data_IF_215027729897
#
_entry.id   IF_215027729897
#
_cell.length_a   1.000
_cell.length_b   1.000
_cell.length_c   1.000
_cell.angle_alpha   90.00
_cell.angle_beta   90.00
_cell.angle_gamma   90.00
#
_symmetry.space_group_name_H-M   'P 1'
#
loop_
_entity.id
_entity.type
_entity.pdbx_description
1 polymer ?
#
# COMPACT_ATOMS: atom_id res chain seq x y z
N UNK A 1 -4.90 19.97 -17.64
CA UNK A 1 -4.52 18.86 -16.88
C UNK A 1 -4.14 19.75 -15.55
N UNK A 2 -4.45 19.35 -14.35
CA UNK A 2 -2.94 19.34 -13.36
C UNK A 2 -1.76 18.55 -14.16
N UNK A 3 -0.83 19.23 -13.84
CA UNK A 3 0.52 19.18 -14.23
C UNK A 3 0.92 18.06 -12.77
N UNK A 4 0.95 16.83 -13.13
CA UNK A 4 1.58 15.68 -12.72
C UNK A 4 2.90 16.07 -12.39
N UNK A 5 4.06 15.79 -11.28
CA UNK A 5 5.58 16.29 -10.62
C UNK A 5 6.17 15.17 -10.46
N UNK A 6 7.29 15.05 -10.63
CA UNK A 6 8.14 14.18 -9.82
C UNK A 6 8.15 13.87 -8.04
N UNK A 7 8.57 12.80 -7.79
CA UNK A 7 7.92 12.87 -6.48
C UNK A 7 9.28 12.32 -5.91
N UNK A 8 9.64 12.51 -4.47
CA UNK A 8 10.62 12.17 -3.80
C UNK A 8 9.77 12.50 -2.71
N UNK A 9 9.16 11.27 -1.93
CA UNK A 9 8.25 12.05 -0.41
C UNK A 9 9.26 12.23 0.55
N UNK A 10 10.06 11.19 0.98
CA UNK A 10 11.01 11.38 1.80
C UNK A 10 11.66 12.85 1.64
N UNK A 11 12.47 13.26 0.72
CA UNK A 11 12.69 14.45 0.42
C UNK A 11 11.69 15.61 0.90
N UNK A 12 10.56 15.57 0.16
CA UNK A 12 9.43 16.53 0.56
C UNK A 12 9.50 16.51 2.22
N UNK A 13 9.05 15.35 2.88
CA UNK A 13 8.97 15.30 4.02
C UNK A 13 9.83 16.05 4.75
N UNK A 14 11.24 15.71 4.80
CA UNK A 14 12.22 16.30 5.62
C UNK A 14 12.67 17.51 4.89
N UNK A 15 11.97 18.66 4.02
CA UNK A 15 12.51 19.34 4.01
C UNK A 15 10.81 20.78 4.88
N UNK A 16 9.88 19.86 5.04
CA UNK A 16 8.82 20.56 6.48
C UNK A 16 9.58 20.62 7.88
N UNK A 17 10.41 19.45 8.05
CA UNK A 17 11.11 19.33 9.62
C UNK A 17 12.30 20.04 10.20
N UNK A 18 12.80 21.43 9.29
CA UNK A 18 13.89 21.96 9.63
C UNK A 18 15.15 21.35 9.44
N UNK A 19 16.03 21.90 10.04
CA UNK A 19 17.53 21.44 10.00
C UNK A 19 17.80 20.66 10.57
N UNK A 20 18.69 19.77 10.68
CA UNK A 20 19.13 18.33 11.06
C UNK A 20 17.97 17.15 11.45
N UNK A 21 16.93 17.44 10.79
CA UNK A 21 15.88 16.28 11.11
C UNK A 21 15.85 15.75 9.84
N UNK A 22 15.44 14.56 9.71
CA UNK A 22 14.94 13.61 8.71
C UNK A 22 13.90 12.55 8.33
N UNK A 23 13.07 12.45 7.88
CA UNK A 23 11.86 12.23 7.77
C UNK A 23 11.41 10.42 6.89
N UNK A 24 11.20 9.70 7.71
CA UNK A 24 10.88 8.43 7.34
C UNK A 24 9.45 8.99 7.27
N UNK A 25 8.72 8.13 5.63
CA UNK A 25 7.51 8.22 5.10
C UNK A 25 7.03 7.10 4.60
N UNK A 26 5.60 6.48 4.36
CA UNK A 26 5.30 5.21 3.85
C UNK A 26 4.91 5.02 2.59
N UNK A 27 5.52 6.24 1.95
CA UNK A 27 5.62 6.12 0.13
C UNK A 27 6.83 5.75 -0.48
N UNK A 28 7.05 5.17 -1.43
CA UNK A 28 8.32 4.77 -2.05
C UNK A 28 8.95 6.29 -1.99
N UNK A 29 10.11 6.24 -1.63
CA UNK A 29 11.21 7.03 -2.17
C UNK A 29 12.57 6.83 -2.87
N UNK A 30 12.93 8.26 -3.65
CA UNK A 30 13.97 7.93 -4.36
C UNK A 30 15.45 7.73 -3.30
N UNK A 31 16.41 7.08 -3.42
CA UNK A 31 16.80 6.56 -4.78
C UNK A 31 15.83 5.17 -5.00
N UNK A 32 16.16 4.32 -6.11
CA UNK A 32 15.93 3.15 -5.98
C UNK A 32 16.79 2.12 -4.94
N UNK A 33 16.25 1.21 -4.65
CA UNK A 33 16.70 0.06 -3.94
C UNK A 33 16.87 -0.89 -5.03
N UNK A 34 18.39 -0.98 -5.10
CA UNK A 34 18.97 -1.79 -6.04
C UNK A 34 19.65 -3.34 -5.18
N UNK A 35 19.28 -3.52 -4.11
CA UNK A 35 19.55 -4.48 -2.66
C UNK A 35 18.76 -5.09 -2.67
N UNK A 36 18.91 -6.52 -2.78
CA UNK A 36 17.74 -7.38 -2.41
C UNK A 36 17.87 -7.35 -0.80
N UNK A 37 16.71 -8.85 -0.55
CA UNK A 37 15.91 -9.17 -1.09
C UNK A 37 14.92 -8.54 -1.54
N UNK A 38 14.19 -7.38 -0.80
CA UNK A 38 13.21 -6.55 -1.09
C UNK A 38 13.11 -5.64 -2.25
N UNK A 39 13.94 -5.37 -2.73
CA UNK A 39 14.32 -4.10 -3.94
C UNK A 39 13.02 -3.16 -3.94
N UNK A 40 12.62 -2.65 -2.91
CA UNK A 40 12.26 -1.46 -2.15
C UNK A 40 12.90 -0.61 -1.01
N UNK A 41 12.33 0.19 -0.42
CA UNK A 41 12.65 0.99 0.54
C UNK A 41 11.84 0.18 1.99
N UNK A 42 12.23 0.97 3.30
CA UNK A 42 11.96 0.23 4.22
C UNK A 42 11.46 1.47 5.00
N UNK A 43 10.13 1.49 5.71
CA UNK A 43 9.54 3.06 6.34
C UNK A 43 9.99 2.85 7.46
N UNK A 44 10.06 1.93 7.88
CA UNK A 44 9.96 1.44 9.56
C UNK A 44 11.19 0.93 9.95
N UNK A 45 12.34 0.29 8.85
CA UNK A 45 14.25 0.21 9.19
C UNK A 45 14.51 1.76 10.37
N UNK A 46 14.71 1.37 10.92
CA UNK A 46 15.58 2.66 12.01
C UNK A 46 17.06 3.05 11.52
N UNK A 47 17.33 2.34 10.18
CA UNK A 47 18.36 2.51 9.98
C UNK A 47 19.30 3.60 9.72
N UNK A 48 20.54 4.21 10.33
CA UNK A 48 21.38 4.95 9.70
C UNK A 48 21.78 6.35 9.12
N UNK A 49 20.48 7.19 9.55
CA UNK A 49 20.50 8.31 9.38
C UNK A 49 21.43 9.66 9.70
N UNK A 50 21.75 10.16 9.17
CA UNK A 50 22.80 11.21 10.22
C UNK A 50 21.51 12.45 10.51
N UNK A 51 20.93 12.20 11.43
CA UNK A 51 20.08 12.84 11.92
C UNK A 51 19.38 12.51 12.95
N UNK A 52 18.16 13.33 13.38
CA UNK A 52 17.02 12.81 14.27
C UNK A 52 15.85 12.83 13.42
N UNK A 53 15.75 11.36 13.25
CA UNK A 53 14.91 10.47 12.51
C UNK A 53 13.11 10.41 12.96
N UNK A 54 12.97 11.60 12.21
CA UNK A 54 10.63 11.72 12.50
C UNK A 54 10.24 10.70 11.23
N UNK A 55 9.58 9.14 12.59
CA UNK A 55 8.89 8.80 11.59
C UNK A 55 7.61 8.46 11.76
N UNK A 56 6.51 7.91 11.06
CA UNK A 56 4.87 7.99 10.80
C UNK A 56 4.57 6.40 12.04
N UNK A 57 5.47 6.01 12.64
CA UNK A 57 5.12 4.84 13.41
C UNK A 57 4.62 5.91 14.91
N UNK A 58 3.78 5.70 15.51
CA UNK A 58 3.57 5.92 16.73
C UNK A 58 3.90 4.88 17.90
N UNK A 59 4.81 6.28 19.18
CA UNK A 59 4.96 5.42 20.08
C UNK A 59 6.64 5.82 20.02
N UNK A 60 7.31 6.40 19.17
CA UNK A 60 8.62 7.17 18.99
C UNK A 60 8.60 8.50 19.43
N UNK A 61 9.74 8.62 20.85
CA UNK A 61 9.58 10.20 21.07
C UNK A 61 9.80 10.87 19.89
N UNK A 62 10.00 10.78 18.49
CA UNK A 62 10.50 11.42 17.07
C UNK A 62 9.33 11.12 16.28
N UNK A 63 8.30 11.25 16.47
CA UNK A 63 7.02 11.01 15.44
C UNK A 63 6.27 11.95 14.53
N UNK A 64 5.64 11.82 13.76
CA UNK A 64 4.95 13.00 13.53
C UNK A 64 3.93 13.27 13.81
N UNK A 65 3.40 12.81 14.72
CA UNK A 65 2.14 13.16 15.85
C UNK A 65 2.78 13.78 16.42
N UNK A 66 3.74 13.80 16.76
CA UNK A 66 4.65 15.12 17.81
C UNK A 66 5.23 16.05 17.11
N UNK A 67 5.30 15.53 16.14
CA UNK A 67 5.74 16.95 15.21
C UNK A 67 4.73 18.08 15.00
N UNK A 68 3.23 16.87 14.56
CA UNK A 68 1.99 17.96 14.68
C UNK A 68 1.48 19.03 15.90
N UNK A 69 1.97 17.96 16.76
CA UNK A 69 1.83 18.68 18.23
C UNK A 69 2.30 19.87 18.46
N UNK A 70 3.43 20.14 18.14
CA UNK A 70 4.45 21.23 17.99
C UNK A 70 4.23 21.87 17.00
N UNK A 71 3.89 21.75 15.59
CA UNK A 71 3.62 22.64 14.67
C UNK A 71 2.82 22.10 13.69
N UNK A 72 1.11 22.91 14.07
CA UNK A 72 0.10 22.66 14.17
C UNK A 72 -0.20 22.68 12.51
N UNK A 73 0.47 23.96 12.04
CA UNK A 73 0.49 24.38 10.58
C UNK A 73 0.96 23.35 9.66
N UNK A 74 1.71 22.03 10.41
CA UNK A 74 1.57 20.39 9.28
C UNK A 74 1.11 19.51 9.05
N UNK A 75 -0.61 19.89 10.40
CA UNK A 75 -1.18 18.56 10.06
C UNK A 75 -1.75 18.56 8.44
N UNK A 76 -2.25 19.42 7.84
CA UNK A 76 -2.12 19.55 6.21
C UNK A 76 -1.45 18.19 5.19
N UNK A 77 -0.01 18.95 5.51
CA UNK A 77 0.81 17.69 4.82
C UNK A 77 0.94 16.62 5.60
N UNK A 78 0.42 16.13 7.17
CA UNK A 78 0.87 15.07 7.52
C UNK A 78 -0.32 14.30 7.04
N UNK A 79 -1.95 14.65 7.17
CA UNK A 79 -2.34 14.31 6.74
C UNK A 79 -2.65 13.53 5.56
N UNK A 80 -1.96 14.35 4.12
CA UNK A 80 -2.46 14.24 2.97
C UNK A 80 -1.29 13.36 2.70
N UNK A 81 -0.46 12.79 3.57
CA UNK A 81 0.65 12.27 3.28
C UNK A 81 0.74 10.62 4.41
N UNK A 82 -0.28 10.83 4.96
CA UNK A 82 -0.92 9.90 5.98
C UNK A 82 0.74 9.41 7.03
N UNK A 83 1.10 10.51 7.67
CA UNK A 83 2.18 10.04 8.52
C UNK A 83 2.14 10.66 9.90
N UNK A 84 0.52 10.47 10.23
CA UNK A 84 -0.19 11.07 11.58
C UNK A 84 -1.67 10.29 11.50
N UNK A 85 -1.82 9.80 12.25
CA UNK A 85 -3.54 9.51 12.24
C UNK A 85 -3.97 10.49 12.30
N UNK A 86 -4.11 11.39 11.21
CA UNK A 86 -5.18 12.56 11.44
C UNK A 86 -6.06 12.55 10.47
N UNK A 87 -6.45 11.62 9.90
CA UNK A 87 -7.31 11.21 8.54
C UNK A 87 -8.26 9.86 9.06
N UNK A 88 -9.46 10.20 8.69
CA UNK A 88 -10.45 9.11 8.89
C UNK A 88 -11.04 8.61 6.99
N UNK A 89 -11.15 6.97 6.97
CA UNK A 89 -11.80 6.89 5.97
C UNK A 89 -13.18 7.02 5.78
N UNK A 90 -14.12 7.34 4.68
CA UNK A 90 -15.49 7.80 4.55
C UNK A 90 -16.19 6.60 3.75
N UNK A 91 -17.20 6.17 3.57
CA UNK A 91 -17.84 6.12 2.91
C UNK A 91 -17.54 5.48 1.12
N UNK A 92 -17.43 4.21 0.49
CA UNK A 92 -16.64 4.15 -0.76
C UNK A 92 -17.85 4.42 -1.58
N UNK A 93 -17.52 4.84 -2.71
CA UNK A 93 -18.08 5.71 -3.72
C UNK A 93 -19.04 4.41 -4.24
N UNK A 94 -20.30 4.44 -4.91
CA UNK A 94 -20.93 3.69 -5.71
C UNK A 94 -20.16 3.10 -7.15
N UNK A 95 -19.39 3.86 -7.76
CA UNK A 95 -18.23 3.20 -8.57
C UNK A 95 -16.87 2.62 -8.59
N UNK A 96 -16.96 1.91 -6.95
CA UNK A 96 -15.89 1.51 -6.37
C UNK A 96 -15.21 -0.12 -7.01
N UNK A 97 -16.73 -1.03 -6.61
CA UNK A 97 -16.11 -2.03 -7.78
C UNK A 97 -15.63 -2.28 -9.02
N UNK A 98 -16.03 -1.61 -10.47
CA UNK A 98 -16.02 -1.60 -11.53
C UNK A 98 -14.18 -0.73 -11.83
N UNK A 99 -14.14 0.49 -10.15
CA UNK A 99 -12.96 0.71 -10.94
C UNK A 99 -11.46 0.24 -10.19
N UNK A 100 -12.13 -0.46 -9.22
CA UNK A 100 -11.28 -2.17 -7.77
C UNK A 100 -10.86 -2.60 -9.22
N UNK A 101 -11.61 -3.55 -10.33
CA UNK A 101 -11.46 -4.19 -11.25
C UNK A 101 -10.60 -4.05 -12.46
N UNK A 102 -11.11 -2.60 -12.81
CA UNK A 102 -9.87 -1.71 -13.14
C UNK A 102 -8.40 -2.05 -13.43
N UNK A 103 -8.64 -0.96 -12.04
CA UNK A 103 -6.78 -0.98 -11.32
C UNK A 103 -6.44 -2.25 -10.99
N UNK A 104 -6.94 -3.55 -10.22
CA UNK A 104 -6.36 -4.79 -10.43
C UNK A 104 -6.42 -5.20 -11.80
N UNK A 105 -6.52 -5.10 -12.75
CA UNK A 105 -6.41 -5.24 -14.23
C UNK A 105 -4.76 -5.19 -14.58
N UNK A 106 -4.87 -3.57 -14.23
CA UNK A 106 -3.86 -2.39 -14.73
C UNK A 106 -2.18 -2.84 -13.41
N UNK A 107 -2.98 -3.34 -12.51
CA UNK A 107 -1.78 -3.74 -11.47
C UNK A 107 -1.03 -5.25 -11.62
N UNK A 108 -1.77 -6.09 -12.03
CA UNK A 108 -1.47 -7.26 -12.12
C UNK A 108 -0.80 -7.69 -14.04
N UNK A 109 -1.38 -6.84 -14.83
CA UNK A 109 -1.36 -7.32 -16.32
C UNK A 109 -0.33 -6.25 -16.73
N UNK A 110 -0.15 -5.10 -16.26
CA UNK A 110 1.11 -4.30 -16.63
C UNK A 110 1.92 -3.63 -15.43
N UNK A 111 1.61 -2.89 -14.20
CA UNK A 111 2.99 -2.51 -13.48
C UNK A 111 3.40 -3.80 -12.83
N UNK A 112 2.75 -4.25 -12.34
CA UNK A 112 4.06 -5.81 -11.79
C UNK A 112 4.61 -6.77 -12.76
N UNK A 113 4.32 -6.82 -14.15
CA UNK A 113 5.12 -6.99 -15.10
C UNK A 113 6.77 -6.21 -15.47
N UNK A 114 6.06 -5.08 -15.27
CA UNK A 114 7.30 -3.73 -15.38
C UNK A 114 8.46 -4.45 -14.36
N UNK A 115 7.89 -4.17 -13.56
CA UNK A 115 8.51 -4.33 -12.18
C UNK A 115 9.20 -5.81 -12.24
N UNK A 116 8.71 -6.93 -12.69
CA UNK A 116 9.15 -8.26 -12.32
C UNK A 116 10.53 -8.52 -13.61
N UNK A 117 9.80 -7.42 -14.63
CA UNK A 117 11.29 -7.48 -15.56
C UNK A 117 12.69 -6.90 -15.05
N UNK A 118 12.41 -5.79 -14.57
CA UNK A 118 13.42 -4.75 -13.99
C UNK A 118 14.55 -5.92 -12.84
N UNK A 119 13.39 -6.75 -12.10
CA UNK A 119 14.06 -7.33 -10.86
C UNK A 119 13.81 -8.43 -10.07
N UNK A 120 12.29 -9.06 -10.58
CA UNK A 120 11.77 -10.33 -10.30
C UNK A 120 10.64 -10.17 -9.46
N UNK A 121 10.63 -8.70 -9.02
CA UNK A 121 9.36 -8.82 -8.08
C UNK A 121 8.50 -8.21 -8.89
N UNK A 122 6.72 -8.33 -8.18
CA UNK A 122 5.83 -7.83 -8.48
C UNK A 122 5.06 -6.99 -7.83
N UNK A 123 5.33 -7.08 -6.12
CA UNK A 123 4.49 -6.04 -5.19
C UNK A 123 4.48 -4.56 -5.50
N UNK A 124 3.27 -4.28 -5.18
CA UNK A 124 3.46 -2.78 -5.23
C UNK A 124 3.39 -1.96 -4.23
N UNK A 125 3.37 -0.52 -4.29
CA UNK A 125 2.98 0.29 -2.63
C UNK A 125 2.15 1.39 -3.04
N UNK A 126 1.34 1.67 -1.71
CA UNK A 126 0.70 2.87 -1.90
C UNK A 126 1.71 3.94 -2.00
N UNK A 127 1.07 4.85 -3.24
CA UNK A 127 1.72 6.10 -3.14
C UNK A 127 0.53 7.16 -3.51
N UNK A 128 0.86 8.67 -2.97
CA UNK A 128 -0.13 9.04 -3.12
C UNK A 128 -1.22 9.91 -4.28
N UNK A 129 -2.04 9.79 -4.22
CA UNK A 129 -3.23 9.69 -5.59
C UNK A 129 -3.32 8.40 -5.90
N UNK A 130 -3.04 6.99 -5.22
CA UNK A 130 -3.54 5.80 -5.91
C UNK A 130 -2.79 4.56 -5.00
N UNK A 131 -1.80 4.12 -6.21
CA UNK A 131 -0.79 3.10 -6.00
C UNK A 131 0.30 2.92 -7.28
N UNK A 132 1.08 2.51 -7.05
CA UNK A 132 2.52 2.12 -8.12
C UNK A 132 3.24 1.38 -7.66
N UNK A 133 4.31 0.92 -8.63
CA UNK A 133 5.72 0.03 -8.04
C UNK A 133 6.66 1.28 -6.87
N UNK A 134 7.33 0.25 -5.83
CA UNK A 134 8.87 1.14 -5.57
C UNK A 134 9.18 1.73 -6.40
N UNK A 135 10.60 2.51 -6.56
CA UNK A 135 11.12 2.91 -7.35
C UNK A 135 12.27 1.80 -7.99
N UNK A 136 12.61 1.29 -8.68
CA UNK A 136 13.26 0.42 -9.91
C UNK A 136 14.19 0.79 -10.89
N UNK A 137 15.38 0.28 -10.70
CA UNK A 137 15.87 0.00 -12.35
C UNK A 137 16.78 1.62 -11.47
N UNK A 138 17.25 2.39 -13.05
CA UNK A 138 17.64 3.45 -12.50
C UNK A 138 16.76 4.80 -12.43
N UNK A 139 16.20 4.44 -10.78
CA UNK A 139 15.76 5.64 -9.93
C UNK A 139 13.82 5.73 -10.82
N UNK A 140 13.25 4.84 -11.66
CA UNK A 140 11.79 4.79 -12.18
C UNK A 140 10.55 4.30 -11.45
N UNK A 141 9.96 4.92 -11.53
CA UNK A 141 8.76 4.47 -11.13
C UNK A 141 7.47 4.51 -11.77
N UNK A 142 6.62 3.65 -11.19
CA UNK A 142 5.01 3.67 -12.35
C UNK A 142 4.08 3.55 -11.22
N UNK A 143 2.97 4.45 -11.35
CA UNK A 143 1.97 4.94 -10.21
C UNK A 143 0.92 5.17 -11.64
N UNK A 144 -0.41 4.73 -10.58
CA UNK A 144 -1.53 5.73 -10.65
C UNK A 144 -1.79 6.86 -9.83
N UNK A 145 -2.12 8.13 -10.21
CA UNK A 145 -2.44 8.99 -9.72
C UNK A 145 -3.57 9.66 -9.75
N UNK A 146 -5.28 9.61 -9.42
CA UNK A 146 -5.78 9.86 -9.96
C UNK A 146 -6.55 9.02 -11.06
N UNK A 147 -6.88 9.65 -12.21
CA UNK A 147 -7.07 8.86 -13.34
C UNK A 147 -6.27 8.50 -14.35
N UNK A 148 -5.07 9.20 -14.12
CA UNK A 148 -3.35 8.99 -14.56
C UNK A 148 -2.94 8.12 -14.53
N UNK A 149 -1.97 7.27 -15.69
CA UNK A 149 -1.04 6.52 -15.45
C UNK A 149 0.51 7.28 -15.31
N UNK A 150 1.11 7.38 -14.25
CA UNK A 150 2.57 8.23 -14.15
C UNK A 150 3.47 7.05 -14.80
N UNK A 151 4.47 7.51 -15.43
CA UNK A 151 5.55 7.13 -15.24
C UNK A 151 7.12 8.59 -14.91
N UNK A 152 7.64 8.07 -14.00
CA UNK A 152 8.89 9.01 -13.60
C UNK A 152 10.15 7.77 -13.65
N UNK A 153 11.09 8.85 -14.58
CA UNK A 153 12.39 8.21 -14.54
C UNK A 153 13.27 9.55 -14.03
N UNK A 154 13.82 9.63 -12.86
CA UNK A 154 14.46 10.40 -11.98
C UNK A 154 13.49 11.53 -11.83
N UNK A 155 14.05 12.68 -12.50
CA UNK A 155 12.84 14.23 -12.45
C UNK A 155 11.90 14.52 -13.49
N UNK A 156 12.13 13.35 -14.74
CA UNK A 156 11.23 13.33 -15.84
C UNK A 156 10.05 12.59 -15.56
N UNK A 157 8.71 13.51 -15.74
CA UNK A 157 7.73 13.09 -15.64
C UNK A 157 6.91 12.44 -17.13
N UNK A 158 6.08 11.24 -17.05
CA UNK A 158 5.10 11.64 -18.05
C UNK A 158 3.71 10.94 -17.74
N UNK A 159 2.71 11.25 -18.32
CA UNK A 159 1.39 10.58 -17.82
C UNK A 159 0.16 10.96 -18.77
N UNK A 160 -0.32 9.75 -19.24
CA UNK A 160 -1.44 9.66 -20.06
C UNK A 160 -2.96 9.20 -18.69
N UNK A 161 -4.43 9.48 -19.49
CA UNK A 161 -5.34 8.92 -19.08
C UNK A 161 -5.01 7.29 -19.14
N UNK A 162 -5.52 6.79 -18.30
CA UNK A 162 -5.89 5.28 -17.84
C UNK A 162 -7.15 4.70 -18.55
N UNK A 163 -6.98 4.30 -19.80
CA UNK A 163 -7.80 4.20 -21.06
C UNK A 163 -7.87 2.37 -20.85
N UNK A 164 -6.90 1.88 -21.26
CA UNK A 164 -6.82 0.52 -22.02
C UNK A 164 -5.54 0.03 -20.95
N UNK A 165 -5.24 -1.33 -20.97
CA UNK A 165 -4.48 -1.92 -20.74
C UNK A 165 -3.00 -1.61 -21.50
N UNK A 166 -3.66 -2.30 -22.81
CA UNK A 166 -2.48 -1.62 -24.25
C UNK A 166 -2.28 -0.43 -24.18
N UNK A 167 -3.05 0.43 -23.83
CA UNK A 167 -1.79 1.70 -24.19
C UNK A 167 -1.65 1.96 -22.83
N UNK A 168 -1.79 1.45 -21.36
CA UNK A 168 -0.91 1.50 -20.50
C UNK A 168 0.49 1.02 -20.67
N UNK A 169 0.39 -0.11 -21.23
CA UNK A 169 2.02 -0.81 -21.40
C UNK A 169 2.46 -0.47 -22.79
N UNK A 170 2.10 0.60 -23.43
CA UNK A 170 3.09 1.32 -24.09
C UNK A 170 3.63 2.34 -23.56
N UNK A 171 2.97 3.17 -22.92
CA UNK A 171 3.21 4.19 -21.98
C UNK A 171 4.54 3.58 -21.38
N UNK A 172 4.58 2.58 -20.53
CA UNK A 172 5.16 1.71 -19.38
C UNK A 172 6.40 1.01 -20.29
N UNK A 173 6.26 0.54 -21.63
CA UNK A 173 7.30 -0.14 -22.61
C UNK A 173 7.49 -1.40 -21.85
N UNK A 174 5.85 -1.88 -21.80
CA UNK A 174 5.65 -3.56 -21.52
C UNK A 174 4.67 -4.17 -22.49
N UNK A 175 4.41 -5.05 -22.98
CA UNK A 175 3.15 -5.64 -23.08
C UNK A 175 2.70 -6.39 -22.07
N UNK A 176 1.07 -5.93 -22.67
CA UNK A 176 0.48 -6.44 -21.13
C UNK A 176 0.12 -8.04 -21.20
N UNK A 177 0.35 -8.64 -19.77
CA UNK A 177 0.52 -9.68 -19.56
C UNK A 177 0.65 -10.23 -17.99
N UNK A 178 0.01 -11.63 -17.89
CA UNK A 178 0.49 -11.80 -16.67
C UNK A 178 1.99 -12.06 -16.00
N UNK A 179 2.22 -11.49 -15.18
CA UNK A 179 3.79 -12.08 -14.40
C UNK A 179 4.43 -13.59 -14.66
N UNK A 180 5.40 -13.28 -15.49
CA UNK A 180 5.51 -14.93 -15.90
C UNK A 180 6.38 -15.67 -14.75
N UNK A 181 6.46 -17.08 -15.18
CA UNK A 181 7.05 -18.00 -14.14
C UNK A 181 6.72 -17.77 -12.78
N UNK A 182 5.99 -17.35 -12.42
CA UNK A 182 4.85 -17.29 -10.83
C UNK A 182 3.94 -18.49 -10.98
N UNK A 183 3.48 -19.04 -10.12
CA UNK A 183 2.90 -20.06 -9.71
C UNK A 183 1.61 -19.46 -8.90
N UNK A 184 0.40 -18.88 -9.48
CA UNK A 184 -0.26 -18.01 -8.68
C UNK A 184 -1.81 -19.02 -8.23
N UNK A 185 -2.23 -18.88 -7.34
CA UNK A 185 -3.41 -19.78 -6.96
C UNK A 185 -4.53 -19.12 -7.00
N UNK A 186 -4.33 -17.87 -7.55
CA UNK A 186 -5.45 -17.36 -7.82
C UNK A 186 -6.06 -16.18 -8.59
N UNK A 187 -4.98 -15.91 -10.05
CA UNK A 187 -4.96 -14.85 -10.54
C UNK A 187 -6.18 -14.41 -11.06
N UNK A 188 -6.28 -12.99 -11.21
CA UNK A 188 -6.70 -12.62 -12.96
C UNK A 188 -7.28 -13.27 -13.50
N UNK A 189 -8.57 -13.10 -14.16
CA UNK A 189 -8.88 -13.78 -15.59
C UNK A 189 -8.45 -13.07 -16.42
N UNK A 190 -7.50 -13.52 -17.84
CA UNK A 190 -7.27 -12.31 -18.64
C UNK A 190 -7.97 -11.65 -19.06
N UNK A 191 -8.37 -10.34 -19.03
CA UNK A 191 -9.15 -9.26 -19.70
C UNK A 191 -8.32 -9.57 -21.54
N UNK A 192 -9.80 -8.65 -22.12
CA UNK A 192 -9.09 -7.87 -23.69
C UNK A 192 -8.55 -6.35 -23.10
N UNK A 193 -6.93 -6.82 -23.55
CA UNK A 193 -6.15 -5.94 -23.37
C UNK A 193 -6.65 -4.55 -24.19
N UNK A 194 -7.69 -4.26 -25.04
CA UNK A 194 -8.02 -3.33 -25.51
C UNK A 194 -9.87 -2.97 -24.77
N UNK A 195 -9.66 -3.23 -24.18
CA UNK A 195 -11.39 -3.03 -23.69
C UNK A 195 -11.10 -1.51 -22.54
N UNK A 196 -11.74 -0.63 -22.72
CA UNK A 196 -12.07 0.12 -21.72
C UNK A 196 -12.04 -0.03 -20.29
N UNK A 197 -11.03 0.73 -19.58
CA UNK A 197 -10.91 0.57 -18.13
C UNK A 197 -11.90 1.52 -17.49
N UNK A 198 -12.99 1.19 -16.66
CA UNK A 198 -14.11 2.21 -16.16
C UNK A 198 -12.80 2.40 -15.06
N UNK A 199 -12.43 3.48 -15.33
CA UNK A 199 -11.59 4.23 -13.79
C UNK A 199 -12.49 5.91 -13.44
N UNK A 200 -12.99 5.63 -12.06
CA UNK A 200 -13.76 6.64 -11.55
C UNK A 200 -12.36 7.72 -10.49
N UNK A 201 -12.16 8.75 -10.96
CA UNK A 201 -11.16 9.57 -9.97
C UNK A 201 -12.06 9.75 -8.94
N UNK A 202 -13.34 9.92 -8.27
CA UNK A 202 -13.87 9.11 -7.04
C UNK A 202 -13.54 7.82 -6.24
N UNK A 203 -13.61 7.08 -6.93
CA UNK A 203 -13.41 5.61 -6.65
C UNK A 203 -11.42 6.06 -6.43
N UNK A 204 -10.61 6.38 -7.73
CA UNK A 204 -9.07 6.31 -7.18
C UNK A 204 -9.07 6.97 -5.78
N UNK A 205 -9.46 8.32 -5.27
CA UNK A 205 -9.25 8.89 -4.23
C UNK A 205 -10.12 8.27 -3.10
N UNK A 206 -10.65 7.43 -3.11
CA UNK A 206 -11.62 6.61 -2.27
C UNK A 206 -10.46 5.39 -1.84
N UNK A 207 -9.58 4.99 -2.92
CA UNK A 207 -8.49 3.90 -2.87
C UNK A 207 -7.67 4.10 -2.71
N UNK A 208 -6.67 5.57 -3.08
CA UNK A 208 -5.54 6.21 -2.19
C UNK A 208 -6.01 6.23 -0.82
N UNK A 209 -7.00 6.49 -0.36
CA UNK A 209 -7.09 6.93 1.19
C UNK A 209 -7.18 5.51 1.87
N UNK A 210 -7.94 4.54 1.50
CA UNK A 210 -7.90 3.16 2.01
C UNK A 210 -6.41 2.63 1.85
N UNK A 211 -5.67 2.72 0.72
CA UNK A 211 -4.40 1.60 0.95
C UNK A 211 -3.40 2.84 1.42
N UNK A 212 -3.39 4.06 1.76
CA UNK A 212 -2.93 5.03 2.78
C UNK A 212 -2.73 4.72 4.19
N UNK A 213 -4.27 4.34 4.57
CA UNK A 213 -4.53 3.75 6.03
C UNK A 213 -4.10 2.14 5.66
N UNK A 214 -4.43 1.40 5.44
CA UNK A 214 -3.90 0.51 5.45
C UNK A 214 -2.57 0.12 5.49
N UNK A 215 -1.59 0.83 5.02
CA UNK A 215 -0.10 0.52 4.75
C UNK A 215 0.02 1.27 6.16
N UNK A 216 -0.55 2.74 6.81
CA UNK A 216 0.04 2.92 8.45
C UNK A 216 -0.73 2.29 9.08
N UNK A 217 -1.44 1.50 8.92
CA UNK A 217 -1.84 0.23 10.62
C UNK A 217 -0.81 -0.92 10.35
N UNK A 218 -0.69 -1.72 9.05
CA UNK A 218 0.07 -2.54 8.91
C UNK A 218 1.56 -2.18 9.07
N UNK A 219 2.07 -1.08 8.76
CA UNK A 219 3.29 -1.08 9.19
C UNK A 219 3.60 -0.26 10.79
N UNK A 220 2.41 -0.08 11.21
CA UNK A 220 2.64 0.06 12.44
C UNK A 220 2.19 -1.57 13.65
N UNK A 221 1.66 -2.53 12.78
CA UNK A 221 1.73 -3.77 13.37
C UNK A 221 3.23 -4.46 13.35
N UNK A 222 3.90 -3.96 12.23
CA UNK A 222 5.22 -4.67 11.54
C UNK A 222 6.34 -3.96 12.60
N UNK A 223 5.97 -3.14 13.25
CA UNK A 223 6.99 -2.20 13.33
C UNK A 223 6.96 -2.90 15.30
N UNK A 224 5.88 -2.96 16.06
CA UNK A 224 5.25 -3.58 16.98
C UNK A 224 5.61 -5.07 17.09
N UNK A 225 5.61 -5.88 16.27
CA UNK A 225 6.02 -7.21 16.17
C UNK A 225 7.77 -7.16 15.93
N UNK A 226 8.21 -6.85 15.53
CA UNK A 226 9.35 -6.31 15.12
C UNK A 226 10.48 -7.88 15.22
N UNK A 227 10.04 -8.82 14.49
CA UNK A 227 10.85 -9.94 13.92
C UNK A 227 11.46 -9.97 12.85
N UNK A 228 12.68 -10.46 12.91
CA UNK A 228 13.29 -10.13 11.58
C UNK A 228 12.98 -10.99 10.18
N UNK A 229 12.15 -12.10 10.15
CA UNK A 229 11.59 -12.83 9.51
C UNK A 229 9.99 -12.31 8.66
N UNK A 230 9.67 -11.32 9.76
CA UNK A 230 7.96 -10.48 9.22
C UNK A 230 8.42 -9.46 7.98
N UNK A 231 7.31 -10.03 7.09
CA UNK A 231 7.86 -9.00 5.46
C UNK A 231 6.95 -8.22 5.33
N UNK A 232 7.58 -7.42 4.79
CA UNK A 232 7.32 -5.36 4.35
C UNK A 232 5.95 -5.74 3.79
N UNK A 233 5.12 -4.82 4.11
CA UNK A 233 4.53 -4.18 3.53
C UNK A 233 4.16 -4.06 2.33
N UNK A 234 3.08 -4.34 1.48
CA UNK A 234 3.25 -4.59 -0.41
C UNK A 234 1.87 -4.53 -0.73
N UNK A 235 1.25 -3.95 -1.70
CA UNK A 235 0.35 -3.95 -2.55
C UNK A 235 0.55 -5.38 -3.51
N UNK A 236 -0.31 -6.91 -2.81
CA UNK A 236 -0.03 -7.87 -3.93
C UNK A 236 -1.53 -7.60 -5.56
N UNK A 237 -0.43 -7.58 -6.40
CA UNK A 237 -1.45 -7.27 -7.73
C UNK A 237 -2.08 -7.92 -8.11
N UNK A 238 -2.54 -9.63 -7.48
CA UNK A 238 -3.07 -10.87 -7.80
C UNK A 238 -4.15 -10.59 -7.11
N UNK A 239 -4.36 -10.23 -6.05
CA UNK A 239 -5.22 -10.03 -4.93
C UNK A 239 -5.71 -7.97 -4.70
N UNK A 240 -5.03 -7.65 -5.12
CA UNK A 240 -5.35 -6.09 -5.23
C UNK A 240 -5.03 -5.62 -3.27
N UNK A 241 -4.98 -6.28 -2.79
CA UNK A 241 -4.84 -5.86 -1.33
C UNK A 241 -3.51 -5.31 -1.20
N UNK A 242 -3.34 -4.65 0.57
CA UNK A 242 -2.28 -4.63 0.92
C UNK A 242 -2.02 -5.29 1.91
N UNK A 243 -0.76 -6.30 1.78
CA UNK A 243 -0.43 -7.36 3.13
C UNK A 243 0.75 -7.12 4.06
N UNK A 244 1.21 -7.82 4.94
CA UNK A 244 2.23 -8.79 4.95
C UNK A 244 2.03 -9.31 6.10
N UNK A 245 3.15 -10.54 5.90
CA UNK A 245 3.40 -11.86 6.86
C UNK A 245 3.95 -11.32 8.30
N UNK A 246 3.28 -12.02 9.48
CA UNK A 246 3.93 -12.12 10.98
C UNK A 246 3.83 -13.21 11.35
N UNK A 247 4.79 -13.58 12.15
CA UNK A 247 4.32 -14.67 12.96
C UNK A 247 5.61 -16.01 12.57
N UNK A 248 5.59 -17.08 13.28
CA UNK A 248 6.24 -18.21 12.96
C UNK A 248 6.00 -19.52 12.37
N UNK A 249 6.14 -19.27 10.79
CA UNK A 249 5.72 -20.81 10.45
C UNK A 249 6.05 -22.04 11.62
N UNK A 250 6.85 -22.56 11.48
CA UNK A 250 7.54 -23.61 12.73
C UNK A 250 6.43 -24.23 13.85
N UNK A 251 6.14 -22.65 14.70
CA UNK A 251 5.16 -23.12 15.60
C UNK A 251 3.91 -22.78 15.04
N UNK A 252 3.30 -22.76 13.70
CA UNK A 252 1.57 -22.77 13.09
C UNK A 252 1.16 -21.18 13.63
N UNK A 253 2.07 -20.00 13.98
CA UNK A 253 1.57 -18.82 14.04
C UNK A 253 1.85 -17.87 13.19
N UNK A 254 1.94 -17.87 12.00
CA UNK A 254 2.40 -17.56 10.90
C UNK A 254 0.84 -17.14 10.13
N UNK A 255 0.95 -15.62 10.05
CA UNK A 255 -0.27 -15.35 9.30
C UNK A 255 -0.15 -13.87 8.16
N UNK A 256 -0.71 -14.43 7.19
CA UNK A 256 -1.18 -13.16 6.53
C UNK A 256 -1.47 -11.67 7.25
N UNK A 257 -1.66 -10.40 7.14
CA UNK A 257 -2.38 -9.60 7.67
C UNK A 257 -2.78 -8.41 6.51
N UNK A 258 -4.34 -8.14 6.36
CA UNK A 258 -4.06 -7.49 5.41
C UNK A 258 -5.20 -6.66 5.24
N UNK A 259 -5.37 -5.71 4.09
CA UNK A 259 -6.68 -4.56 4.26
C UNK A 259 -6.65 -5.00 2.20
N UNK A 260 -8.25 -5.62 2.13
CA UNK A 260 -8.72 -5.31 0.71
C UNK A 260 -10.01 -4.31 0.56
N UNK A 261 -9.54 -3.66 -0.90
CA UNK A 261 -10.73 -3.09 -0.70
C UNK A 261 -12.00 -3.52 -1.53
N UNK A 262 -11.99 -4.84 -0.60
CA UNK A 262 -13.30 -5.52 -1.04
C UNK A 262 -13.27 -6.60 -2.67
N UNK A 263 -13.62 -7.78 -2.61
CA UNK A 263 -14.14 -8.77 -3.34
C UNK A 263 -14.94 -9.66 -3.86
N UNK A 264 -14.93 -10.69 -4.29
CA UNK A 264 -15.88 -11.78 -4.28
C UNK A 264 -16.28 -12.25 -2.79
N UNK A 265 -15.45 -12.39 -1.52
CA UNK A 265 -16.11 -12.78 -0.27
C UNK A 265 -16.41 -11.87 0.34
N UNK A 266 -15.73 -10.62 0.51
CA UNK A 266 -16.53 -9.57 0.95
C UNK A 266 -16.44 -8.16 0.29
N UNK A 267 -17.73 -7.86 -0.37
CA UNK A 267 -17.62 -6.88 -1.50
C UNK A 267 -17.40 -5.38 -1.09
N UNK A 268 -17.54 -4.75 0.27
CA UNK A 268 -16.83 -4.18 1.29
C UNK A 268 -15.65 -3.52 1.39
N UNK A 269 -13.95 -2.98 1.61
CA UNK A 269 -13.23 -2.90 1.82
C UNK A 269 -13.38 -3.40 3.34
N UNK A 270 -12.34 -4.13 3.67
CA UNK A 270 -11.99 -4.87 5.04
C UNK A 270 -10.66 -4.82 5.05
N UNK A 271 -10.15 -5.13 6.49
CA UNK A 271 -9.21 -5.74 6.84
C UNK A 271 -9.25 -7.43 7.70
N UNK A 272 -8.12 -8.05 7.09
CA UNK A 272 -8.12 -9.61 7.48
C UNK A 272 -6.84 -9.67 8.36
N UNK A 273 -6.88 -10.76 8.80
CA UNK A 273 -6.10 -11.82 9.38
C UNK A 273 -6.20 -13.31 8.81
N UNK A 274 -5.42 -13.58 7.76
CA UNK A 274 -5.55 -15.19 7.37
C UNK A 274 -4.48 -16.01 8.09
N UNK A 275 -4.59 -16.95 8.80
CA UNK A 275 -3.53 -17.89 9.00
C UNK A 275 -3.27 -19.23 8.47
N UNK A 276 -1.95 -19.57 8.20
CA UNK A 276 -1.72 -20.64 7.02
C UNK A 276 -2.47 -21.68 7.90
N UNK A 277 -2.30 -21.54 8.72
CA UNK A 277 -3.61 -22.54 8.99
C UNK A 277 -4.98 -22.53 9.41
N UNK A 278 -6.50 -22.65 8.69
CA UNK A 278 -7.16 -22.17 9.16
C UNK A 278 -7.64 -22.34 10.16
N UNK A 279 -8.37 -21.32 10.64
CA UNK A 279 -9.17 -21.06 12.29
C UNK A 279 -10.36 -20.58 12.12
N UNK A 280 -11.22 -21.23 13.19
CA UNK A 280 -12.16 -21.30 13.07
C UNK A 280 -13.16 -20.80 14.67
N UNK A 281 -14.06 -20.43 14.81
CA UNK A 281 -14.87 -19.93 15.96
C UNK A 281 -15.63 -18.36 15.41
N UNK A 282 -16.39 -18.19 16.81
CA UNK A 282 -17.11 -16.61 16.55
C UNK A 282 -15.91 -15.52 16.26
N UNK A 283 -14.80 -15.48 16.50
CA UNK A 283 -13.60 -14.67 16.05
C UNK A 283 -13.59 -14.65 15.26
N UNK A 284 -12.92 -15.95 14.24
CA UNK A 284 -12.56 -16.24 12.70
C UNK A 284 -13.64 -16.16 12.24
N UNK A 285 -14.16 -14.99 12.01
CA UNK A 285 -15.67 -14.86 11.13
C UNK A 285 -15.45 -14.94 9.74
N UNK A 286 -14.43 -14.93 9.24
CA UNK A 286 -14.40 -15.11 7.97
C UNK A 286 -14.18 -16.21 7.11
N UNK A 287 -14.73 -16.48 5.67
CA UNK A 287 -15.19 -17.76 5.20
C UNK A 287 -13.66 -17.80 4.40
N UNK A 288 -12.40 -17.57 4.51
CA UNK A 288 -11.01 -18.42 3.98
C UNK A 288 -10.32 -18.48 5.54
N UNK A 289 -11.24 -19.04 6.51
CA UNK A 289 -10.91 -19.34 7.65
C UNK A 289 -9.96 -18.77 8.00
N UNK A 290 -9.97 -17.45 8.67
CA UNK A 290 -9.83 -16.34 9.43
C UNK A 290 -10.66 -15.68 9.75
N UNK A 291 -9.90 -13.86 10.18
CA UNK A 291 -10.88 -13.18 10.62
C UNK A 291 -10.99 -11.98 9.65
N UNK A 292 -11.99 -10.86 9.59
CA UNK A 292 -12.08 -9.98 9.39
C UNK A 292 -12.82 -8.67 9.93
N UNK A 293 -12.53 -7.54 10.06
CA UNK A 293 -13.14 -5.95 10.57
C UNK A 293 -13.42 -5.09 9.08
N UNK A 294 -14.43 -5.32 8.92
CA UNK A 294 -15.28 -4.38 7.80
C UNK A 294 -15.03 -3.07 8.17
N UNK A 295 -15.17 -2.51 6.77
CA UNK A 295 -15.30 -1.00 6.44
C UNK A 295 -16.77 -0.16 6.97
N UNK A 296 -17.36 -0.66 7.48
CA UNK A 296 -19.14 -0.58 7.97
C UNK A 296 -18.27 -0.56 9.58
N UNK A 297 -17.94 -1.47 10.29
CA UNK A 297 -17.46 -1.49 11.77
C UNK A 297 -16.29 -0.31 11.64
N UNK A 298 -15.38 -0.39 10.84
CA UNK A 298 -14.14 0.55 10.87
C UNK A 298 -14.98 2.37 11.30
N UNK A 299 -16.13 2.55 9.98
CA UNK A 299 -16.70 3.52 10.01
C UNK A 299 -17.42 4.01 11.28
N UNK A 300 -17.66 3.10 11.76
CA UNK A 300 -18.40 3.16 13.27
C UNK A 300 -17.14 3.06 14.58
N UNK A 301 -16.45 2.95 14.12
CA UNK A 301 -15.60 3.12 15.67
C UNK A 301 -14.65 5.09 15.48
N UNK A 302 -14.95 5.50 16.54
CA UNK A 302 -14.59 6.87 17.16
C UNK A 302 -13.34 6.72 16.86
N UNK A 303 -11.94 5.95 16.99
CA UNK A 303 -10.56 5.82 16.10
C UNK A 303 -10.71 4.71 15.58
N UNK A 304 -10.74 4.79 14.35
CA UNK A 304 -10.17 3.75 13.47
C UNK A 304 -8.92 3.36 13.22
N UNK A 305 -7.84 3.95 13.54
CA UNK A 305 -6.57 3.41 13.97
C UNK A 305 -6.30 2.57 14.58
N UNK A 306 -7.04 3.11 16.32
CA UNK A 306 -7.17 1.97 17.38
C UNK A 306 -8.04 0.96 17.34
N UNK A 307 -9.15 1.07 16.25
CA UNK A 307 -9.84 -0.35 16.14
C UNK A 307 -9.29 -1.23 15.17
N UNK A 308 -8.65 -0.90 13.98
CA UNK A 308 -7.48 -2.03 13.08
C UNK A 308 -6.29 -2.51 14.17
N UNK A 309 -5.79 -1.40 15.23
CA UNK A 309 -4.83 -1.93 16.21
C UNK A 309 -5.69 -3.32 17.29
N UNK A 310 -6.76 -2.69 17.49
CA UNK A 310 -7.35 -4.26 18.20
C UNK A 310 -7.71 -5.37 17.38
N UNK A 311 -7.66 -5.44 16.54
CA UNK A 311 -8.37 -6.06 15.89
C UNK A 311 -6.81 -6.71 15.59
N UNK A 312 -6.03 -6.69 14.82
CA UNK A 312 -4.78 -7.28 14.02
C UNK A 312 -4.08 -7.66 15.71
N UNK A 313 -3.98 -6.60 16.87
CA UNK A 313 -3.74 -7.48 18.37
C UNK A 313 -4.21 -8.52 18.61
N UNK A 314 -5.77 -8.93 18.71
CA UNK A 314 -6.41 -9.41 19.61
C UNK A 314 -6.31 -10.93 18.65
N UNK A 315 -6.37 -10.98 17.00
CA UNK A 315 -5.88 -11.69 16.05
C UNK A 315 -4.44 -12.95 16.56
N UNK A 316 -3.68 -11.58 16.80
CA UNK A 316 -1.99 -12.28 16.67
C UNK A 316 -1.74 -13.06 18.16
N UNK A 317 -2.71 -12.62 18.80
CA UNK A 317 -2.45 -13.11 20.65
C UNK A 317 -3.25 -14.60 20.97
N UNK A 318 -4.53 -14.17 19.63
CA UNK A 318 -4.92 -15.51 19.40
C UNK A 318 -4.52 -16.44 19.20
N UNK A 319 -3.16 -16.46 18.32
CA UNK A 319 -2.63 -17.81 17.28
C UNK A 319 -1.11 -18.03 17.99
N UNK A 320 -0.64 -16.96 19.13
CA UNK A 320 0.35 -17.58 20.35
C UNK A 320 1.12 -17.12 19.68
#
# INVERSE_FOLDING_TARGET
MPHVRARNPRAEATARLGEGRVSAVLEPSRPAVNTGPWFADDPVAAGATAGDLVTPIKGSSRSWDSVVDAQPELAGFARDHWLANLKRIGAPPGSLAPTREALRSLAFYVLSPARQTANGKIGLRWTKGGFGTPFFGDDRQIRVQGDLLVVQDGEDVVSEPITTLRAAGKLVGVEPGAPSGIDFHDPPPEPDHNAALPVDPAAVAFLDDWFGFATLVLERLRAAAGRPEDTRVQLWPEHFDAAIEIGNADRGTRAGYGASPGDDAIDQPYLYVSPWTAQHGDHWNAPFGGAALTLGELIAAPDQAGAAAAFFGQCRDLLG
#
